data_IF_341211758366
#
_entry.id   IF_341211758366
#
_cell.length_a   1.000
_cell.length_b   1.000
_cell.length_c   1.000
_cell.angle_alpha   90.00
_cell.angle_beta   90.00
_cell.angle_gamma   90.00
#
_symmetry.space_group_name_H-M   'P 1'
#
loop_
_entity.id
_entity.type
_entity.pdbx_description
1 polymer ?
#
# COMPACT_ATOMS: atom_id res chain seq x y z
N UNK A 1 23.79 -2.02 3.22
CA UNK A 1 22.96 -2.79 3.28
C UNK A 1 23.13 -4.33 3.96
N UNK A 2 22.21 -4.95 4.25
CA UNK A 2 22.61 -6.26 4.64
C UNK A 2 22.77 -7.34 4.13
N UNK A 3 24.06 -7.93 4.25
CA UNK A 3 24.18 -9.13 3.68
C UNK A 3 22.47 -10.15 3.26
N UNK A 4 22.71 -10.87 2.86
CA UNK A 4 21.45 -11.96 2.35
C UNK A 4 22.49 -13.05 1.81
N UNK A 5 23.52 -12.99 1.26
CA UNK A 5 23.91 -13.87 0.33
C UNK A 5 23.79 -15.73 1.18
N UNK A 6 23.63 -15.86 2.81
CA UNK A 6 24.20 -17.37 2.98
C UNK A 6 22.40 -17.34 3.29
N UNK A 7 21.62 -16.72 3.20
CA UNK A 7 20.00 -17.22 3.60
C UNK A 7 19.28 -18.06 2.55
N UNK A 8 18.33 -18.74 2.85
CA UNK A 8 17.91 -19.52 2.11
C UNK A 8 16.73 -18.69 1.26
N UNK A 9 16.52 -19.29 -0.30
CA UNK A 9 15.04 -19.00 -1.13
C UNK A 9 14.31 -19.77 -0.74
N UNK A 10 13.39 -18.65 -0.36
CA UNK A 10 12.27 -19.10 0.13
C UNK A 10 10.76 -18.33 -0.25
N UNK A 11 9.64 -18.88 -0.67
CA UNK A 11 8.70 -17.84 -0.88
C UNK A 11 8.41 -16.92 0.53
N UNK A 12 8.03 -15.63 0.09
CA UNK A 12 7.83 -14.19 0.66
C UNK A 12 6.28 -13.78 0.25
N UNK A 13 5.40 -13.24 1.62
CA UNK A 13 4.21 -12.47 1.27
C UNK A 13 4.07 -11.40 2.18
N UNK A 14 3.95 -10.35 2.13
CA UNK A 14 3.67 -9.07 2.94
C UNK A 14 2.02 -8.62 2.29
N UNK A 15 1.72 -8.25 2.92
CA UNK A 15 0.33 -7.46 2.90
C UNK A 15 0.85 -6.39 3.76
N UNK A 16 0.66 -4.57 3.24
CA UNK A 16 0.60 -3.74 3.80
C UNK A 16 -0.98 -2.90 3.70
N UNK A 17 -1.09 -2.28 4.48
CA UNK A 17 -2.56 -1.36 4.53
C UNK A 17 -2.48 -0.04 4.53
N UNK A 18 -3.51 1.18 4.73
CA UNK A 18 -3.58 2.35 5.19
C UNK A 18 -4.63 2.75 4.68
N UNK A 19 -4.89 4.60 4.81
CA UNK A 19 -6.15 4.88 4.54
C UNK A 19 -5.94 6.57 4.03
N UNK A 20 -7.06 7.05 3.41
CA UNK A 20 -6.55 8.40 2.92
C UNK A 20 -8.63 9.04 3.69
N UNK A 21 -8.23 9.47 4.26
CA UNK A 21 -9.76 10.59 4.49
C UNK A 21 -9.37 11.47 4.31
N UNK A 22 -11.17 11.78 3.27
CA UNK A 22 -11.45 12.65 2.72
C UNK A 22 -12.92 13.63 2.96
N UNK A 23 -13.14 14.40 2.29
CA UNK A 23 -14.51 15.44 2.82
C UNK A 23 -15.65 14.39 1.95
N UNK A 24 -16.66 14.47 2.08
CA UNK A 24 -18.01 13.21 1.61
C UNK A 24 -18.45 13.62 0.05
N UNK A 25 -17.96 15.24 0.10
CA UNK A 25 -18.12 15.23 -1.72
C UNK A 25 -16.94 15.04 -2.52
N UNK A 26 -15.88 14.65 -1.92
CA UNK A 26 -14.65 14.13 -2.78
C UNK A 26 -14.62 12.17 -2.99
N UNK A 27 -15.02 12.33 -1.54
CA UNK A 27 -15.37 10.70 -1.74
C UNK A 27 -16.59 10.21 -2.84
N UNK A 28 -17.61 11.30 -3.15
CA UNK A 28 -18.80 10.90 -3.98
C UNK A 28 -18.05 10.83 -5.20
N UNK A 29 -17.44 12.05 -5.28
CA UNK A 29 -16.61 12.32 -6.87
C UNK A 29 -15.97 10.95 -7.10
N UNK A 30 -15.31 10.31 -6.04
CA UNK A 30 -14.39 8.62 -6.73
C UNK A 30 -15.54 8.09 -6.86
N UNK A 31 -16.59 7.85 -5.70
CA UNK A 31 -17.34 6.74 -6.14
C UNK A 31 -17.98 6.69 -7.38
N UNK A 32 -18.34 8.35 -7.69
CA UNK A 32 -19.23 8.05 -9.01
C UNK A 32 -18.29 8.10 -10.43
N UNK A 33 -17.32 7.90 -10.17
CA UNK A 33 -15.93 8.36 -11.23
C UNK A 33 -16.02 9.74 -11.98
N UNK A 34 -16.54 10.79 -11.08
CA UNK A 34 -16.43 11.87 -11.65
C UNK A 34 -15.52 12.99 -11.82
N UNK A 35 -14.18 12.74 -11.34
CA UNK A 35 -12.57 13.16 -10.94
C UNK A 35 -12.32 13.75 -12.83
N UNK A 36 -11.54 14.25 -12.35
CA UNK A 36 -11.84 15.41 -13.70
C UNK A 36 -10.38 14.96 -14.31
N UNK A 37 -9.31 14.48 -13.96
CA UNK A 37 -8.21 13.62 -14.13
C UNK A 37 -8.65 11.83 -14.50
N UNK A 38 -9.71 11.86 -14.53
CA UNK A 38 -10.48 10.22 -14.69
C UNK A 38 -10.20 9.44 -14.06
N UNK A 39 -10.25 7.85 -14.18
CA UNK A 39 -10.27 6.97 -12.87
C UNK A 39 -9.45 7.18 -11.74
N UNK A 40 -9.90 7.72 -10.98
CA UNK A 40 -8.78 7.81 -9.63
C UNK A 40 -8.62 6.46 -8.98
N UNK A 41 -9.07 5.48 -8.73
CA UNK A 41 -8.81 4.31 -8.03
C UNK A 41 -7.88 3.39 -9.01
N UNK A 42 -8.19 3.37 -10.32
CA UNK A 42 -7.59 2.41 -11.68
C UNK A 42 -5.93 3.23 -11.90
N UNK A 43 -5.74 4.40 -11.55
CA UNK A 43 -4.32 5.53 -11.87
C UNK A 43 -3.86 4.92 -10.37
N UNK A 44 -4.85 4.82 -9.42
CA UNK A 44 -3.74 4.62 -8.09
C UNK A 44 -3.27 3.18 -7.82
N UNK A 45 -4.08 2.25 -8.25
CA UNK A 45 -3.85 0.51 -8.58
C UNK A 45 -2.51 0.75 -9.50
N UNK A 46 -2.44 1.52 -10.74
CA UNK A 46 -1.39 1.28 -11.50
C UNK A 46 0.26 1.62 -10.60
N UNK A 47 -0.11 2.65 -10.47
CA UNK A 47 0.53 3.82 -9.36
C UNK A 47 1.34 2.67 -8.53
N UNK A 48 0.44 2.51 -7.44
CA UNK A 48 0.69 1.26 -6.35
C UNK A 48 2.00 0.30 -6.58
N UNK A 49 1.87 -0.41 -7.97
CA UNK A 49 1.98 -1.82 -8.62
C UNK A 49 3.17 -0.97 -9.12
N UNK A 50 3.46 -0.39 -9.52
CA UNK A 50 4.38 0.48 -10.50
C UNK A 50 5.50 0.38 -9.40
N UNK A 51 5.04 1.43 -8.11
CA UNK A 51 6.13 1.39 -6.66
C UNK A 51 6.59 0.81 -6.36
N UNK A 52 5.77 -0.54 -6.19
CA UNK A 52 6.70 -1.93 -5.37
C UNK A 52 7.69 -1.99 -6.24
N UNK A 53 7.57 -1.84 -7.58
CA UNK A 53 8.99 -2.58 -8.18
C UNK A 53 9.87 -2.07 -8.58
N UNK A 54 9.58 -0.36 -7.65
CA UNK A 54 10.82 0.84 -7.56
C UNK A 54 11.57 0.68 -6.28
N UNK A 55 10.77 0.07 -5.27
CA UNK A 55 11.36 0.43 -4.23
C UNK A 55 12.70 0.06 -3.58
N UNK A 56 13.45 -0.63 -4.35
CA UNK A 56 15.19 -0.31 -3.92
C UNK A 56 15.90 0.93 -4.66
N UNK A 57 15.18 1.74 -5.63
CA UNK A 57 15.17 3.12 -5.92
C UNK A 57 15.10 4.02 -5.15
N UNK A 58 14.19 3.80 -4.44
CA UNK A 58 13.46 4.90 -3.58
C UNK A 58 13.95 4.75 -1.83
N UNK A 59 14.51 3.59 -1.24
CA UNK A 59 14.52 3.74 -0.17
C UNK A 59 16.25 2.52 -0.11
N UNK A 60 17.13 3.44 -0.08
CA UNK A 60 18.75 3.56 0.06
C UNK A 60 19.19 1.86 0.57
N UNK A 61 18.67 1.33 1.59
CA UNK A 61 19.25 -0.05 1.66
C UNK A 61 18.53 -1.21 1.43
N UNK A 62 17.43 -0.69 0.98
CA UNK A 62 16.38 -1.96 0.60
C UNK A 62 17.51 -2.95 -0.64
N UNK A 63 17.08 -4.43 -0.80
CA UNK A 63 17.46 -5.31 -2.04
C UNK A 63 16.49 -5.12 -3.12
N UNK A 64 17.09 -4.66 -4.33
CA UNK A 64 16.20 -5.39 -5.37
C UNK A 64 15.67 -6.70 -5.72
N UNK A 65 14.55 -6.80 -5.56
CA UNK A 65 14.21 -8.34 -5.33
C UNK A 65 12.96 -8.23 -6.86
N UNK A 66 12.85 -9.79 -7.78
CA UNK A 66 11.79 -9.43 -8.38
C UNK A 66 10.63 -10.54 -8.00
N UNK A 67 9.72 -9.37 -7.83
CA UNK A 67 8.18 -9.82 -7.06
C UNK A 67 7.55 -10.67 -8.52
N UNK A 68 6.90 -11.94 -7.73
CA UNK A 68 6.06 -12.87 -8.87
C UNK A 68 4.39 -12.43 -8.34
N UNK A 69 3.75 -11.82 -7.51
CA UNK A 69 2.87 -10.56 -7.81
C UNK A 69 2.91 -9.64 -6.88
N UNK A 70 1.47 -8.66 -7.51
CA UNK A 70 1.73 -7.64 -6.33
C UNK A 70 0.08 -7.41 -6.88
N UNK A 71 -0.73 -7.17 -5.93
CA UNK A 71 -1.94 -6.51 -6.23
C UNK A 71 -2.26 -5.49 -5.01
N UNK A 72 -2.86 -4.10 -5.82
CA UNK A 72 -3.36 -3.39 -4.88
C UNK A 72 -4.68 -3.18 -5.04
N UNK A 73 -5.75 -3.19 -3.99
CA UNK A 73 -7.33 -2.95 -3.76
C UNK A 73 -7.34 -1.93 -3.14
N UNK A 74 -8.35 -1.73 -3.46
CA UNK A 74 -9.31 0.15 -2.24
C UNK A 74 -10.82 -0.65 -1.97
N UNK A 75 -11.13 -0.15 -0.99
CA UNK A 75 -12.80 -0.33 -0.15
C UNK A 75 -12.69 1.32 -0.20
N UNK A 76 -13.77 1.64 -0.50
CA UNK A 76 -14.48 3.03 0.07
C UNK A 76 -15.42 2.99 1.15
N UNK A 77 -14.96 3.62 2.39
CA UNK A 77 -15.77 3.96 3.42
C UNK A 77 -16.20 4.78 4.00
N UNK A 78 -17.37 4.79 4.72
CA UNK A 78 -18.60 6.03 4.60
C UNK A 78 -19.49 5.56 6.11
N UNK A 79 -18.80 5.41 7.10
CA UNK A 79 -19.15 5.43 8.31
C UNK A 79 -18.91 6.25 9.84
N UNK A 80 -20.23 6.49 10.12
CA UNK A 80 -20.75 7.66 10.96
C UNK A 80 -19.37 9.00 10.89
N UNK A 81 -20.21 9.72 9.45
CA UNK A 81 -19.87 10.94 9.01
C UNK A 81 -18.26 11.02 8.46
N UNK A 82 -17.57 9.75 8.54
CA UNK A 82 -16.56 9.68 8.16
C UNK A 82 -15.95 8.99 7.00
N UNK A 83 -15.51 9.35 6.07
CA UNK A 83 -15.74 9.40 4.42
C UNK A 83 -13.86 8.65 4.38
N UNK A 84 -13.48 8.01 3.87
CA UNK A 84 -12.42 7.47 3.61
C UNK A 84 -11.64 6.95 2.21
N UNK A 85 -10.76 6.13 1.59
CA UNK A 85 -10.45 5.09 0.98
C UNK A 85 -9.38 4.05 2.01
N UNK A 86 -9.93 3.29 1.99
CA UNK A 86 -8.73 2.19 2.46
C UNK A 86 -8.00 1.53 1.25
N UNK A 87 -6.70 0.92 1.53
CA UNK A 87 -6.18 0.48 0.08
C UNK A 87 -4.99 -0.70 0.95
N UNK A 88 -5.08 -1.62 0.34
CA UNK A 88 -4.36 -2.76 0.59
C UNK A 88 -3.12 -3.05 -0.32
N UNK A 89 -2.05 -3.53 -0.27
CA UNK A 89 -0.86 -4.19 -0.83
C UNK A 89 -0.32 -5.30 -0.56
N UNK A 90 -0.65 -6.14 -1.56
CA UNK A 90 0.01 -7.71 -1.32
C UNK A 90 1.29 -7.70 -2.07
N UNK A 91 2.40 -7.96 -1.70
CA UNK A 91 3.10 -8.45 -2.93
C UNK A 91 3.87 -9.91 -1.98
N UNK A 92 4.43 -10.56 -3.72
CA UNK A 92 5.21 -11.79 -3.29
C UNK A 92 6.04 -11.91 -3.96
N UNK A 93 7.49 -12.79 -3.75
CA UNK A 93 8.39 -13.47 -4.26
C UNK A 93 8.92 -14.66 -3.96
N UNK A 94 10.01 -15.06 -3.98
CA UNK A 94 10.41 -16.20 -3.85
C UNK A 94 12.03 -15.54 -3.98
N UNK A 95 12.82 -15.19 -2.85
CA UNK A 95 14.02 -14.83 -2.56
C UNK A 95 14.47 -15.07 -1.17
N UNK A 96 15.47 -13.88 -1.00
CA UNK A 96 16.37 -14.09 0.30
C UNK A 96 16.23 -13.39 1.31
N UNK A 97 14.92 -12.36 0.98
CA UNK A 97 14.80 -11.05 1.61
C UNK A 97 13.22 -11.47 1.80
N UNK A 98 12.78 -10.47 2.49
CA UNK A 98 10.88 -10.06 2.71
C UNK A 98 10.37 -8.98 1.62
N UNK A 99 9.15 -8.77 1.75
CA UNK A 99 8.78 -7.63 0.83
C UNK A 99 7.71 -6.84 1.37
N UNK A 100 7.90 -6.32 2.55
CA UNK A 100 7.51 -5.64 3.48
C UNK A 100 7.28 -4.25 3.24
N UNK A 101 8.61 -3.69 2.60
CA UNK A 101 9.14 -2.04 2.48
C UNK A 101 8.14 -1.95 0.83
N UNK A 102 8.55 -3.26 0.09
CA UNK A 102 7.62 -3.04 -1.45
C UNK A 102 6.27 -2.97 -1.63
N UNK A 103 5.52 -3.68 -0.15
CA UNK A 103 3.87 -3.58 -0.06
C UNK A 103 3.65 -2.26 0.76
N UNK A 104 4.50 -1.43 1.76
CA UNK A 104 3.99 -0.28 2.14
C UNK A 104 4.28 0.75 1.41
N UNK A 105 5.60 0.73 0.22
CA UNK A 105 5.47 1.50 -0.65
C UNK A 105 4.01 1.59 -1.48
N UNK A 106 3.67 0.54 -2.00
CA UNK A 106 2.42 0.25 -3.07
C UNK A 106 1.86 1.07 -2.44
N UNK A 107 1.47 0.83 -1.23
CA UNK A 107 0.14 1.53 -0.57
C UNK A 107 0.51 3.51 -0.80
N UNK A 108 1.49 3.88 -0.03
CA UNK A 108 2.12 5.04 0.10
C UNK A 108 1.75 5.82 -1.53
N UNK A 109 2.22 5.26 -2.07
CA UNK A 109 2.16 5.57 -3.93
C UNK A 109 0.76 6.17 -4.34
N UNK A 110 -0.28 4.32 -4.01
CA UNK A 110 -1.09 4.42 -4.17
C UNK A 110 -2.45 5.25 -3.26
N UNK A 111 -2.12 5.80 -2.29
CA UNK A 111 -2.90 6.86 -1.42
C UNK A 111 -2.32 8.04 -2.16
N UNK A 112 -1.24 8.28 -1.91
CA UNK A 112 -0.56 9.65 -2.39
C UNK A 112 -0.83 9.92 -3.80
N UNK A 113 -1.36 8.73 -4.49
CA UNK A 113 -2.16 9.56 -6.06
C UNK A 113 -3.55 9.54 -6.31
N UNK A 114 -4.20 9.03 -4.87
CA UNK A 114 -5.18 9.75 -4.57
C UNK A 114 -5.55 11.18 -4.25
N UNK A 115 -4.47 11.35 -3.42
CA UNK A 115 -4.22 12.83 -3.23
C UNK A 115 -4.30 13.76 -4.32
N UNK A 116 -3.22 13.82 -4.85
CA UNK A 116 -3.20 13.98 -6.16
C UNK A 116 -3.93 14.37 -7.31
N UNK A 117 -4.55 13.06 -7.25
CA UNK A 117 -5.76 13.16 -8.37
C UNK A 117 -6.93 14.43 -8.01
N UNK A 118 -6.86 13.98 -6.17
CA UNK A 118 -8.28 14.71 -5.98
C UNK A 118 -8.08 16.10 -5.48
N UNK A 119 -6.90 16.57 -5.41
CA UNK A 119 -6.08 17.47 -4.39
C UNK A 119 -6.86 19.61 -5.14
N UNK A 120 -7.71 19.24 -5.94
CA UNK A 120 -8.00 20.39 -6.46
C UNK A 120 -9.30 20.53 -5.88
N UNK A 121 -9.66 20.00 -5.89
CA UNK A 121 -11.11 19.79 -5.30
C UNK A 121 -10.90 19.50 -3.28
N UNK A 122 -10.02 19.22 -2.96
CA UNK A 122 -9.68 18.53 -1.42
C UNK A 122 -8.42 18.39 -0.84
N UNK A 123 -7.95 19.47 -0.26
CA UNK A 123 -6.46 20.00 -0.09
C UNK A 123 -6.23 19.07 1.34
N UNK A 124 -7.81 18.84 2.23
CA UNK A 124 -7.71 18.62 3.74
C UNK A 124 -7.21 17.49 3.61
N UNK A 125 -7.19 16.40 2.89
CA UNK A 125 -7.31 14.74 2.85
C UNK A 125 -5.86 14.42 3.63
N UNK A 126 -6.03 13.63 4.48
CA UNK A 126 -4.94 13.08 5.59
C UNK A 126 -4.79 11.30 4.78
N UNK A 127 -3.61 10.87 4.67
CA UNK A 127 -3.04 10.22 4.77
C UNK A 127 -2.44 9.07 5.85
N UNK A 128 -3.61 8.17 6.32
CA UNK A 128 -3.13 7.68 7.77
C UNK A 128 -3.23 6.36 7.88
N UNK A 129 -2.90 5.54 8.85
CA UNK A 129 -2.97 4.51 9.51
C UNK A 129 -1.63 3.28 8.02
N UNK A 130 -0.73 4.17 7.70
CA UNK A 130 0.00 3.07 6.67
C UNK A 130 1.06 2.33 7.95
N UNK A 131 0.60 0.51 7.67
CA UNK A 131 1.63 -0.11 8.58
C UNK A 131 1.42 -1.10 7.40
N UNK A 132 2.19 -2.34 8.37
CA UNK A 132 2.27 -3.88 7.74
C UNK A 132 1.18 -4.63 8.32
N UNK A 133 0.20 -5.33 7.88
CA UNK A 133 -1.03 -5.91 8.36
C UNK A 133 -0.35 -7.38 8.73
N UNK A 134 0.26 -7.78 7.52
CA UNK A 134 0.87 -9.05 7.69
C UNK A 134 1.89 -9.66 6.64
N UNK A 135 3.05 -10.66 7.50
CA UNK A 135 4.14 -11.16 6.29
C UNK A 135 4.03 -12.84 6.73
N UNK A 136 4.49 -13.20 5.73
CA UNK A 136 4.61 -15.26 5.99
C UNK A 136 5.97 -15.08 5.38
N UNK A 137 6.70 -16.10 6.07
CA UNK A 137 7.63 -16.67 4.68
C UNK A 137 9.39 -16.46 5.71
N UNK A 138 10.21 -17.03 5.49
CA UNK A 138 11.88 -16.69 5.57
C UNK A 138 12.11 -16.70 7.12
N UNK A 139 13.34 -16.94 7.68
CA UNK A 139 13.73 -17.23 8.89
C UNK A 139 12.79 -16.77 10.10
N UNK A 140 12.21 -15.32 10.24
CA UNK A 140 11.85 -14.49 11.15
C UNK A 140 10.44 -14.76 11.43
N UNK A 141 9.79 -16.03 10.78
CA UNK A 141 8.72 -16.20 11.09
C UNK A 141 7.63 -15.06 10.45
N UNK A 142 6.13 -15.78 10.87
CA UNK A 142 4.94 -14.91 10.39
C UNK A 142 4.72 -13.97 11.40
N UNK A 143 3.99 -12.97 10.55
CA UNK A 143 3.78 -11.85 11.46
C UNK A 143 2.26 -11.19 11.15
N UNK A 144 1.31 -11.26 12.07
CA UNK A 144 0.06 -10.60 12.29
C UNK A 144 0.21 -8.82 13.02
N UNK A 145 -0.46 -8.18 12.53
CA UNK A 145 -0.55 -6.98 13.43
C UNK A 145 -2.03 -7.19 13.94
N UNK A 146 -1.97 -6.71 14.98
CA UNK A 146 -2.77 -6.46 16.30
C UNK A 146 -2.90 -5.03 17.15
N UNK A 147 -4.18 -4.61 16.62
CA UNK A 147 -4.39 -3.57 17.51
C UNK A 147 -4.64 -3.08 19.13
N UNK A 148 -3.62 -2.54 19.77
CA UNK A 148 -3.49 -2.38 20.92
C UNK A 148 -4.28 -2.29 22.08
N UNK A 149 -5.66 -2.55 21.46
CA UNK A 149 -6.94 -2.86 22.03
C UNK A 149 -7.36 -4.09 22.95
N UNK A 150 -6.83 -4.67 22.57
CA UNK A 150 -6.82 -6.39 22.33
C UNK A 150 -5.77 -7.22 23.66
N UNK A 151 -5.03 -5.93 24.16
CA UNK A 151 -4.23 -6.95 24.90
C UNK A 151 -4.70 -6.45 26.80
#
# INVERSE_FOLDING_TARGET
MVDVGAKDITQRIAIAGGRIAMLPATYELIEQGRAKKGDVLGVAQIAGIMATKKTSELIPLCHLLQLTKCTVDFELLAENGSYAVQTQCLVKTTGKTGVEMEALTGVQIALLTIYDMCKAVDKAMVITDVHLLSKAGGKSGDFVWKQASEA
#
